data_IF_897027421627
#
_entry.id   IF_897027421627
#
_cell.length_a   1.000
_cell.length_b   1.000
_cell.length_c   1.000
_cell.angle_alpha   90.00
_cell.angle_beta   90.00
_cell.angle_gamma   90.00
#
_symmetry.space_group_name_H-M   'P 1'
#
loop_
_entity.id
_entity.type
_entity.pdbx_description
1 polymer ?
#
# COMPACT_ATOMS: atom_id res chain seq x y z
N UNK A 1 16.03 -12.46 -9.76
CA UNK A 1 16.86 -13.46 -10.13
C UNK A 1 18.00 -12.82 -10.93
N UNK A 2 19.30 -13.05 -11.01
CA UNK A 2 20.23 -12.35 -11.32
C UNK A 2 21.29 -13.11 -12.06
N UNK A 3 22.09 -13.39 -13.39
CA UNK A 3 22.65 -14.41 -14.25
C UNK A 3 23.78 -13.73 -14.68
N UNK A 4 24.78 -13.80 -14.53
CA UNK A 4 26.07 -13.41 -15.25
C UNK A 4 26.60 -14.63 -16.28
N UNK A 5 27.29 -14.35 -17.47
CA UNK A 5 27.62 -14.98 -18.14
C UNK A 5 28.33 -16.24 -18.15
N UNK A 6 27.71 -17.11 -18.22
CA UNK A 6 27.86 -18.71 -18.19
C UNK A 6 28.15 -19.27 -19.45
N UNK A 7 29.47 -20.02 -19.23
CA UNK A 7 30.59 -20.46 -20.32
C UNK A 7 29.52 -22.40 -20.38
N UNK A 8 29.01 -23.04 -19.71
CA UNK A 8 28.32 -24.11 -19.54
C UNK A 8 27.31 -24.54 -20.85
N UNK A 9 26.98 -25.06 -20.82
CA UNK A 9 25.62 -25.70 -22.27
C UNK A 9 24.42 -25.48 -20.97
N UNK A 10 24.39 -26.48 -20.18
CA UNK A 10 23.48 -27.38 -19.53
C UNK A 10 23.19 -26.23 -18.57
N UNK A 11 23.57 -25.15 -18.29
CA UNK A 11 23.77 -24.52 -17.58
C UNK A 11 22.94 -23.47 -17.82
N UNK A 12 23.34 -22.90 -19.07
CA UNK A 12 22.78 -22.16 -20.07
C UNK A 12 21.33 -22.47 -20.23
N UNK A 13 20.69 -23.64 -20.97
CA UNK A 13 19.35 -24.22 -20.81
C UNK A 13 18.93 -23.68 -19.83
N UNK A 14 19.39 -24.36 -18.40
CA UNK A 14 18.41 -24.05 -16.92
C UNK A 14 18.52 -22.49 -16.95
N UNK A 15 19.17 -21.72 -16.91
CA UNK A 15 19.07 -20.14 -17.05
C UNK A 15 18.41 -19.36 -18.04
N UNK A 16 18.05 -20.23 -19.06
CA UNK A 16 17.22 -19.56 -20.42
C UNK A 16 15.75 -19.99 -19.56
N UNK A 17 15.63 -21.16 -19.13
CA UNK A 17 14.37 -21.62 -18.93
C UNK A 17 13.87 -20.69 -17.23
N UNK A 18 14.70 -20.15 -16.63
CA UNK A 18 14.37 -19.78 -15.45
C UNK A 18 14.09 -18.20 -15.26
N UNK A 19 14.83 -17.13 -16.64
CA UNK A 19 14.61 -15.92 -16.93
C UNK A 19 13.30 -15.88 -18.17
N UNK A 20 13.03 -17.25 -18.18
CA UNK A 20 11.62 -17.29 -19.30
C UNK A 20 12.53 -16.52 -20.92
N UNK A 21 13.28 -16.88 -21.08
CA UNK A 21 14.15 -16.11 -22.42
C UNK A 21 13.56 -16.83 -23.58
N UNK A 22 12.74 -16.37 -24.83
CA UNK A 22 12.44 -17.26 -25.97
C UNK A 22 13.31 -18.28 -26.63
N UNK A 23 13.37 -19.07 -26.99
CA UNK A 23 13.93 -20.27 -27.45
C UNK A 23 14.48 -19.29 -28.81
N UNK A 24 16.35 -19.51 -28.91
CA UNK A 24 16.66 -18.97 -30.35
C UNK A 24 17.16 -17.61 -29.55
N UNK A 25 16.99 -16.63 -28.59
CA UNK A 25 17.43 -15.26 -27.68
C UNK A 25 18.24 -16.28 -26.59
N UNK A 26 19.10 -16.89 -26.10
CA UNK A 26 19.70 -17.73 -25.25
C UNK A 26 21.15 -17.46 -25.69
N UNK A 27 21.18 -17.21 -26.69
CA UNK A 27 23.12 -16.91 -27.38
C UNK A 27 22.88 -15.62 -26.74
N UNK A 28 22.05 -14.63 -26.24
CA UNK A 28 22.72 -13.68 -25.41
C UNK A 28 23.41 -13.68 -24.48
N UNK A 29 23.28 -14.61 -23.36
CA UNK A 29 23.70 -15.57 -22.09
C UNK A 29 25.61 -15.63 -22.34
N UNK A 30 25.88 -16.11 -23.27
CA UNK A 30 27.44 -16.29 -23.41
C UNK A 30 27.99 -14.85 -23.94
N UNK A 31 27.10 -13.91 -24.36
CA UNK A 31 27.25 -12.85 -25.07
C UNK A 31 27.93 -11.74 -24.31
N UNK A 32 27.54 -11.61 -23.05
CA UNK A 32 26.96 -11.14 -21.74
C UNK A 32 28.82 -11.00 -21.53
N UNK A 33 28.86 -9.05 -21.91
CA UNK A 33 30.39 -8.39 -21.11
C UNK A 33 30.10 -8.47 -19.83
N UNK A 34 31.78 -8.29 -18.88
CA UNK A 34 31.52 -8.43 -17.46
C UNK A 34 31.17 -7.34 -17.43
N UNK A 35 30.53 -6.93 -16.43
CA UNK A 35 29.27 -6.43 -15.56
C UNK A 35 28.08 -6.10 -16.32
N UNK A 36 27.72 -7.21 -17.18
CA UNK A 36 26.08 -7.55 -17.68
C UNK A 36 25.39 -8.47 -17.11
N UNK A 37 24.24 -8.59 -16.83
CA UNK A 37 23.47 -9.47 -16.50
C UNK A 37 22.00 -9.84 -17.11
N UNK A 38 21.60 -10.52 -17.19
CA UNK A 38 19.96 -10.68 -17.16
C UNK A 38 19.77 -10.94 -16.03
N UNK A 39 18.42 -9.36 -15.22
CA UNK A 39 17.12 -9.74 -14.30
C UNK A 39 15.89 -10.14 -14.89
N UNK A 40 15.59 -10.66 -13.73
CA UNK A 40 14.20 -10.71 -14.06
C UNK A 40 13.51 -10.58 -12.14
N UNK A 41 12.97 -9.32 -12.25
CA UNK A 41 12.20 -8.56 -11.27
C UNK A 41 10.55 -8.99 -11.12
N UNK A 42 9.66 -9.11 -10.49
CA UNK A 42 8.50 -8.79 -10.37
C UNK A 42 7.95 -8.01 -11.02
N UNK A 43 8.54 -6.78 -11.32
CA UNK A 43 7.99 -5.12 -12.04
C UNK A 43 8.58 -5.46 -13.66
N UNK A 44 8.85 -6.63 -14.26
CA UNK A 44 9.33 -6.95 -15.43
C UNK A 44 8.72 -8.47 -15.50
N UNK A 45 7.99 -8.07 -17.20
CA UNK A 45 7.18 -9.53 -17.02
C UNK A 45 8.60 -9.89 -17.88
N UNK A 46 9.29 -9.44 -18.81
CA UNK A 46 10.78 -10.08 -19.27
C UNK A 46 11.74 -10.18 -18.66
N UNK A 47 12.88 -10.79 -18.93
CA UNK A 47 14.14 -10.60 -18.63
C UNK A 47 14.75 -9.25 -19.28
N UNK A 48 15.45 -8.54 -18.40
CA UNK A 48 15.86 -7.43 -18.77
C UNK A 48 17.13 -7.15 -18.83
N UNK A 49 18.01 -6.75 -19.71
CA UNK A 49 19.77 -6.54 -19.74
C UNK A 49 20.22 -5.12 -18.59
N UNK A 50 20.95 -5.72 -17.68
CA UNK A 50 21.00 -4.83 -17.27
C UNK A 50 22.79 -4.91 -16.57
N UNK A 51 23.31 -3.58 -16.79
CA UNK A 51 24.59 -3.34 -16.16
C UNK A 51 24.12 -3.02 -14.87
N UNK A 52 25.66 -3.76 -14.17
CA UNK A 52 25.95 -3.57 -12.60
C UNK A 52 27.76 -3.48 -12.37
N UNK A 53 27.69 -2.82 -11.48
CA UNK A 53 29.65 -2.13 -11.26
C UNK A 53 30.02 -3.13 -10.82
N UNK A 54 30.65 -3.71 -12.09
CA UNK A 54 31.68 -5.17 -12.02
C UNK A 54 32.58 -4.99 -10.81
N UNK A 55 32.75 -5.14 -9.30
CA UNK A 55 33.72 -5.58 -8.99
C UNK A 55 34.26 -6.62 -9.00
N UNK A 56 35.88 -6.61 -9.65
CA UNK A 56 35.92 -7.96 -9.67
C UNK A 56 35.83 -9.05 -8.47
N UNK A 57 36.11 -9.85 -8.82
CA UNK A 57 36.32 -10.51 -7.24
C UNK A 57 37.76 -11.07 -6.99
N UNK A 58 37.67 -10.90 -5.93
CA UNK A 58 39.17 -10.20 -5.54
C UNK A 58 40.27 -10.97 -6.13
N UNK A 59 40.96 -11.13 -6.56
CA UNK A 59 42.17 -12.42 -7.07
C UNK A 59 43.48 -12.50 -6.10
N UNK A 60 43.52 -11.58 -5.09
CA UNK A 60 44.21 -11.71 -4.08
C UNK A 60 44.08 -13.09 -3.36
N UNK A 61 45.04 -14.37 -3.51
CA UNK A 61 44.99 -15.00 -2.55
C UNK A 61 44.82 -14.95 -1.61
N UNK A 62 43.87 -15.47 -0.79
CA UNK A 62 43.19 -15.15 0.40
C UNK A 62 44.10 -16.00 0.99
N UNK A 63 44.71 -15.00 2.37
CA UNK A 63 45.34 -15.47 3.18
C UNK A 63 44.42 -16.57 3.90
N UNK A 64 45.34 -17.59 3.88
CA UNK A 64 44.24 -18.94 4.60
C UNK A 64 43.87 -18.45 5.97
N UNK A 65 42.18 -18.81 6.01
CA UNK A 65 41.76 -17.73 7.05
C UNK A 65 42.10 -18.46 8.27
N UNK A 66 43.06 -19.44 8.52
CA UNK A 66 44.10 -19.48 9.94
C UNK A 66 44.99 -19.45 10.15
N UNK A 67 45.72 -18.48 9.32
CA UNK A 67 47.32 -17.93 8.87
C UNK A 67 47.16 -17.07 9.96
N UNK A 68 46.60 -16.26 10.57
CA UNK A 68 46.21 -15.18 11.39
C UNK A 68 46.21 -15.52 12.83
N UNK A 69 46.87 -15.48 14.20
CA UNK A 69 46.96 -15.43 14.92
C UNK A 69 45.68 -16.01 15.65
N UNK A 70 44.94 -16.33 15.84
CA UNK A 70 43.70 -16.25 16.84
C UNK A 70 43.73 -15.52 17.77
N UNK A 71 43.20 -14.36 17.27
CA UNK A 71 42.70 -13.56 18.43
C UNK A 71 41.40 -13.17 19.14
N UNK A 72 41.46 -13.91 20.64
CA UNK A 72 40.58 -14.27 21.49
C UNK A 72 39.19 -13.10 21.28
N UNK A 73 38.18 -13.04 21.32
CA UNK A 73 37.06 -12.28 21.01
C UNK A 73 37.19 -10.88 22.56
N UNK A 74 37.75 -9.54 22.30
CA UNK A 74 37.64 -9.16 23.70
C UNK A 74 36.38 -8.57 23.59
N UNK A 75 35.88 -7.98 25.27
CA UNK A 75 35.43 -7.39 25.46
C UNK A 75 35.12 -5.86 25.19
N UNK A 76 34.02 -5.39 24.74
CA UNK A 76 33.98 -3.44 24.23
C UNK A 76 34.58 -2.51 25.63
N UNK A 77 34.23 -3.39 26.93
CA UNK A 77 35.35 -2.61 28.35
C UNK A 77 36.71 -3.02 28.19
N UNK A 78 37.63 -3.78 27.11
CA UNK A 78 38.99 -4.12 27.74
C UNK A 78 39.37 -3.49 26.11
N UNK A 79 38.90 -2.34 24.94
CA UNK A 79 39.10 -2.07 24.17
C UNK A 79 38.71 -0.63 23.58
N UNK A 80 39.38 0.31 25.14
CA UNK A 80 38.70 1.37 25.21
C UNK A 80 38.63 3.04 23.71
N UNK A 81 39.18 2.32 23.40
CA UNK A 81 39.43 3.10 22.18
C UNK A 81 38.37 3.06 21.25
N UNK A 82 37.77 1.67 21.11
CA UNK A 82 36.59 1.59 20.20
C UNK A 82 35.28 1.77 21.03
N UNK A 83 35.49 2.03 22.51
CA UNK A 83 34.53 2.06 23.54
C UNK A 83 33.98 3.85 23.17
N UNK A 84 35.00 4.37 23.01
CA UNK A 84 35.13 5.89 23.17
C UNK A 84 34.95 6.37 21.64
N UNK A 85 35.49 5.28 20.53
CA UNK A 85 34.62 5.77 19.01
C UNK A 85 33.38 5.33 19.11
N UNK A 86 32.80 4.34 19.67
CA UNK A 86 31.34 4.04 19.47
C UNK A 86 30.41 5.11 20.00
N UNK A 87 30.57 5.54 21.99
CA UNK A 87 30.15 6.52 22.13
C UNK A 87 30.04 8.15 21.30
N UNK A 88 31.11 8.03 20.94
CA UNK A 88 31.44 9.71 19.82
C UNK A 88 30.22 9.38 18.71
N UNK A 89 30.70 8.18 17.77
CA UNK A 89 29.37 7.91 17.20
C UNK A 89 27.93 7.88 17.01
N UNK A 90 27.91 7.14 18.58
CA UNK A 90 26.31 7.61 19.43
C UNK A 90 25.70 8.77 19.23
N UNK A 91 26.70 9.50 19.61
CA UNK A 91 26.16 10.60 20.13
C UNK A 91 26.38 11.94 18.72
N UNK A 92 27.27 11.86 18.18
CA UNK A 92 26.87 12.26 16.51
C UNK A 92 25.44 12.21 16.09
N UNK A 93 25.24 10.97 16.36
CA UNK A 93 23.49 10.36 15.53
C UNK A 93 22.77 10.83 16.38
N UNK A 94 22.65 11.05 17.58
CA UNK A 94 21.61 11.76 18.61
C UNK A 94 21.32 13.29 18.32
N UNK A 95 22.79 13.67 18.71
CA UNK A 95 22.55 15.19 18.14
C UNK A 95 22.05 15.91 16.55
N UNK A 96 22.61 14.67 15.60
CA UNK A 96 21.75 14.72 14.27
C UNK A 96 20.39 14.18 14.23
N UNK A 97 20.21 13.60 15.07
CA UNK A 97 18.64 13.53 15.20
C UNK A 97 17.65 14.85 16.01
N UNK A 98 18.11 15.19 16.69
CA UNK A 98 17.95 16.54 17.74
C UNK A 98 17.89 17.72 17.04
N UNK A 99 18.66 17.74 15.94
CA UNK A 99 18.84 18.67 14.82
C UNK A 99 18.12 18.53 13.63
N UNK A 100 17.51 17.47 13.12
CA UNK A 100 16.67 17.22 12.64
C UNK A 100 15.03 17.60 13.28
N UNK A 101 14.92 16.87 14.62
CA UNK A 101 14.17 17.78 15.31
C UNK A 101 13.90 18.92 15.60
N UNK A 102 14.50 19.46 16.07
CA UNK A 102 14.87 21.13 15.70
C UNK A 102 14.25 21.38 14.34
N UNK A 103 14.96 20.93 13.14
CA UNK A 103 14.29 21.72 11.97
C UNK A 103 12.56 21.26 11.74
N UNK A 104 12.46 20.03 12.23
CA UNK A 104 10.81 19.22 12.31
C UNK A 104 9.99 20.57 13.03
N UNK A 105 10.35 21.92 13.32
CA UNK A 105 9.61 22.47 14.13
C UNK A 105 9.92 24.03 13.35
N UNK A 106 10.18 24.12 12.15
CA UNK A 106 10.00 25.00 10.93
C UNK A 106 8.31 25.06 11.22
N UNK A 107 7.95 26.68 11.19
CA UNK A 107 6.67 26.61 11.34
C UNK A 107 5.88 26.90 9.75
N UNK A 108 5.10 25.80 9.93
CA UNK A 108 4.22 25.25 8.77
C UNK A 108 3.77 26.55 7.58
N UNK A 109 4.21 26.33 6.54
CA UNK A 109 3.41 27.30 5.61
C UNK A 109 2.05 27.49 5.63
N UNK A 110 1.29 28.64 5.46
CA UNK A 110 0.14 29.00 5.17
C UNK A 110 -0.75 27.71 4.96
N UNK A 111 -0.61 27.57 3.47
CA UNK A 111 -1.12 26.17 3.12
C UNK A 111 -1.47 24.73 3.28
N UNK A 112 -0.09 24.86 3.96
CA UNK A 112 -0.14 23.54 4.58
C UNK A 112 -0.91 23.09 5.90
N UNK A 113 -0.75 24.19 6.75
CA UNK A 113 -2.03 24.31 7.67
C UNK A 113 -3.32 24.05 7.07
N UNK A 114 -3.36 25.18 6.55
CA UNK A 114 -4.91 24.64 5.90
C UNK A 114 -5.88 23.51 5.58
N UNK A 115 -4.30 22.85 4.62
CA UNK A 115 -4.96 21.44 4.59
C UNK A 115 -4.95 20.95 4.95
N UNK A 116 -4.43 20.64 6.40
CA UNK A 116 -4.39 19.98 7.76
C UNK A 116 -5.77 20.41 8.37
N UNK A 117 -6.24 21.51 8.30
CA UNK A 117 -7.42 21.84 9.02
C UNK A 117 -8.89 21.73 8.49
N UNK A 118 -8.58 21.49 6.40
CA UNK A 118 -9.61 20.92 5.56
C UNK A 118 -9.62 19.54 5.74
N UNK A 119 -8.69 19.16 6.28
CA UNK A 119 -8.57 17.18 6.10
C UNK A 119 -9.21 16.56 7.46
N UNK A 120 -9.32 17.72 8.65
CA UNK A 120 -9.37 17.36 10.01
C UNK A 120 -11.31 17.82 9.81
N UNK A 121 -11.61 18.89 9.24
CA UNK A 121 -13.10 19.00 8.86
C UNK A 121 -13.86 17.82 7.93
N UNK A 122 -12.96 17.57 6.82
CA UNK A 122 -13.53 16.70 5.81
C UNK A 122 -12.76 15.22 5.75
N UNK A 123 -12.90 14.36 6.92
CA UNK A 123 -12.06 13.21 7.15
C UNK A 123 -12.65 12.05 5.50
N UNK A 124 -11.77 11.22 5.15
CA UNK A 124 -11.77 10.65 4.25
C UNK A 124 -12.09 11.11 2.52
N UNK A 125 -11.86 12.89 2.42
CA UNK A 125 -12.22 13.36 1.17
C UNK A 125 -10.64 13.14 0.37
N UNK A 126 -11.03 13.20 -0.75
CA UNK A 126 -9.39 13.30 -1.54
C UNK A 126 -9.05 14.10 -1.72
N UNK A 127 -7.91 14.59 -1.46
CA UNK A 127 -7.00 15.63 -1.26
C UNK A 127 -7.26 16.64 -2.48
N UNK A 128 -7.58 16.50 -3.54
CA UNK A 128 -8.35 17.18 -4.44
C UNK A 128 -9.11 18.07 -4.40
N UNK A 129 -10.02 17.47 -3.24
CA UNK A 129 -11.00 18.54 -3.49
C UNK A 129 -11.33 19.12 -1.83
N UNK A 130 -10.14 18.49 -1.24
CA UNK A 130 -9.58 19.71 -0.08
C UNK A 130 -8.66 20.72 -0.72
N UNK A 131 -8.00 20.40 -1.65
CA UNK A 131 -7.45 21.76 -2.14
C UNK A 131 -8.55 22.36 -3.08
N UNK A 132 -9.51 22.50 -3.94
CA UNK A 132 -10.34 23.31 -4.09
C UNK A 132 -11.01 23.81 -3.15
N UNK A 133 -11.22 23.49 -1.57
CA UNK A 133 -11.47 24.36 -0.74
C UNK A 133 -10.31 25.35 -0.08
N UNK A 134 -9.35 25.30 -0.39
CA UNK A 134 -8.09 26.26 -0.22
C UNK A 134 -7.88 27.10 -0.85
N UNK A 135 -8.41 27.11 -2.52
CA UNK A 135 -8.23 28.02 -3.13
C UNK A 135 -6.83 27.07 -4.58
N UNK A 136 -7.29 26.64 -5.32
CA UNK A 136 -6.35 25.40 -6.04
C UNK A 136 -5.16 26.11 -6.30
N UNK A 137 -4.04 25.15 -5.36
CA UNK A 137 -2.75 25.65 -5.35
C UNK A 137 -2.22 25.55 -6.85
N UNK A 138 -1.25 25.76 -7.53
CA UNK A 138 -0.10 24.96 -8.76
C UNK A 138 0.09 23.19 -7.91
N UNK A 139 0.11 22.75 -9.06
CA UNK A 139 1.03 21.18 -9.22
C UNK A 139 2.13 21.43 -8.36
N UNK A 140 2.92 22.41 -8.65
CA UNK A 140 4.56 22.48 -7.85
C UNK A 140 4.07 22.77 -6.34
N UNK A 141 2.89 23.85 -6.26
CA UNK A 141 2.46 23.99 -4.88
C UNK A 141 2.11 22.90 -3.82
N UNK A 142 1.63 22.13 -4.54
CA UNK A 142 0.81 20.97 -3.95
C UNK A 142 1.69 19.79 -3.83
N UNK A 143 2.54 19.68 -4.55
CA UNK A 143 4.24 18.47 -4.41
C UNK A 143 4.80 19.12 -3.52
N UNK A 144 5.05 20.37 -3.07
CA UNK A 144 5.69 20.84 -1.98
C UNK A 144 4.82 20.92 -0.47
N UNK A 145 3.50 21.07 -0.33
CA UNK A 145 2.91 21.05 0.89
C UNK A 145 2.83 19.51 1.47
N UNK A 146 2.30 18.62 0.54
CA UNK A 146 2.86 17.53 0.33
C UNK A 146 3.99 16.70 1.23
N UNK A 147 4.94 17.43 0.34
CA UNK A 147 6.32 16.84 1.34
C UNK A 147 7.10 17.40 2.27
N UNK A 148 6.15 18.94 3.03
CA UNK A 148 6.63 19.08 4.07
C UNK A 148 5.63 18.54 4.76
N UNK A 149 4.73 18.52 4.52
CA UNK A 149 3.76 17.75 5.59
C UNK A 149 4.33 16.22 6.08
N UNK A 150 4.71 14.98 4.92
CA UNK A 150 5.00 14.10 5.17
C UNK A 150 6.60 13.97 5.65
N UNK A 151 7.05 14.69 5.82
CA UNK A 151 8.72 15.10 6.25
C UNK A 151 8.52 15.13 7.69
N UNK A 152 7.65 16.45 8.19
CA UNK A 152 6.98 17.10 9.38
C UNK A 152 6.75 15.88 10.15
N UNK A 153 5.81 14.92 9.56
CA UNK A 153 5.46 13.86 10.22
C UNK A 153 3.50 13.93 10.71
N UNK A 154 3.23 15.22 10.08
CA UNK A 154 2.18 15.52 10.32
C UNK A 154 1.10 14.76 9.02
N UNK A 155 1.10 14.32 8.22
CA UNK A 155 0.44 13.72 7.82
C UNK A 155 1.10 12.28 6.56
N UNK A 156 0.52 11.74 6.49
CA UNK A 156 0.27 10.35 5.54
C UNK A 156 -0.41 10.38 4.19
N UNK A 157 0.29 10.11 3.47
CA UNK A 157 -0.51 10.22 2.21
C UNK A 157 -0.34 8.83 1.40
N UNK A 158 -1.91 8.14 0.85
CA UNK A 158 -1.47 7.30 0.10
C UNK A 158 -2.21 7.63 -1.85
N UNK A 159 -1.77 7.03 -2.39
CA UNK A 159 -1.93 7.29 -3.91
C UNK A 159 -2.75 5.52 -4.33
N UNK A 160 -3.68 5.58 -5.25
CA UNK A 160 -4.49 4.90 -5.65
C UNK A 160 -4.79 5.28 -6.90
N UNK A 161 -4.87 4.17 -8.12
CA UNK A 161 -5.48 4.40 -9.04
C UNK A 161 -7.42 4.11 -8.90
N UNK A 162 -8.16 5.00 -9.41
CA UNK A 162 -9.19 4.49 -9.55
C UNK A 162 -10.11 4.85 -11.18
N UNK A 163 -10.70 4.00 -11.82
CA UNK A 163 -10.66 3.87 -13.13
C UNK A 163 -9.31 4.50 -13.98
N UNK A 164 -9.15 5.64 -14.81
CA UNK A 164 -8.29 6.45 -15.31
C UNK A 164 -7.95 7.51 -14.42
N UNK A 165 -8.07 7.86 -13.29
CA UNK A 165 -7.70 9.15 -12.61
C UNK A 165 -6.94 8.28 -11.45
N UNK A 166 -5.42 9.37 -11.04
CA UNK A 166 -5.21 9.16 -9.84
C UNK A 166 -5.74 9.68 -9.18
N UNK A 167 -5.84 9.05 -7.56
CA UNK A 167 -6.10 9.77 -6.71
C UNK A 167 -5.36 9.95 -5.06
N UNK A 168 -5.32 10.86 -4.41
CA UNK A 168 -4.12 10.89 -3.72
C UNK A 168 -4.74 11.12 -2.55
N UNK A 169 -5.11 10.34 -1.40
CA UNK A 169 -5.74 10.63 -0.22
C UNK A 169 -4.90 10.99 0.94
N UNK A 170 -5.19 11.35 2.32
CA UNK A 170 -4.55 12.01 3.15
C UNK A 170 -5.39 11.32 4.61
N UNK A 171 -3.72 10.81 5.53
CA UNK A 171 -4.00 10.59 6.84
C UNK A 171 -3.40 11.53 7.66
N UNK A 172 -4.50 12.51 8.71
CA UNK A 172 -3.79 13.00 9.78
C UNK A 172 -3.63 12.03 10.69
N UNK A 173 -1.69 12.72 10.91
CA UNK A 173 -1.00 11.94 12.06
C UNK A 173 -1.40 12.81 13.75
N UNK A 174 -1.49 11.70 14.55
CA UNK A 174 -1.10 12.38 15.93
C UNK A 174 -0.66 13.32 16.14
N UNK A 175 0.78 14.28 15.42
CA UNK A 175 0.94 15.57 16.06
C UNK A 175 0.24 16.85 15.12
N UNK A 176 -0.32 16.13 13.71
CA UNK A 176 -1.35 17.83 13.22
C UNK A 176 -2.69 17.57 14.33
N UNK A 177 -3.06 16.29 14.40
CA UNK A 177 -4.03 16.55 15.48
C UNK A 177 -4.07 17.55 16.59
N UNK A 178 -2.73 17.54 17.07
CA UNK A 178 -1.90 18.32 18.40
C UNK A 178 -1.83 19.74 17.90
N UNK A 179 -1.21 19.83 16.72
CA UNK A 179 -1.48 21.12 16.18
C UNK A 179 -2.44 21.91 16.20
N UNK A 180 -3.39 21.36 15.79
CA UNK A 180 -4.92 21.94 15.30
C UNK A 180 -5.69 21.92 16.45
N UNK A 181 -5.10 21.68 17.73
CA UNK A 181 -6.11 21.56 18.92
C UNK A 181 -7.63 21.11 18.70
N UNK A 182 -7.61 20.25 18.09
CA UNK A 182 -8.29 19.18 17.43
C UNK A 182 -8.38 17.63 18.35
N UNK A 183 -9.42 16.81 18.64
CA UNK A 183 -9.27 15.18 19.38
C UNK A 183 -9.44 14.80 17.77
N UNK A 184 -8.18 13.56 17.35
CA UNK A 184 -8.15 12.77 16.11
C UNK A 184 -9.76 12.17 16.01
N UNK A 185 -10.46 12.48 14.31
CA UNK A 185 -11.64 11.66 14.34
C UNK A 185 -11.21 10.15 14.06
N UNK A 186 -11.57 9.08 14.93
CA UNK A 186 -11.00 7.83 14.64
C UNK A 186 -11.77 7.33 13.29
N UNK A 187 -10.20 7.12 12.86
CA UNK A 187 -10.44 6.14 11.40
C UNK A 187 -10.91 4.88 11.31
N UNK A 188 -12.65 4.98 11.84
CA UNK A 188 -13.43 3.69 11.59
C UNK A 188 -12.95 3.02 10.33
N UNK A 189 -12.55 1.54 10.14
CA UNK A 189 -11.85 0.75 9.12
C UNK A 189 -10.48 0.17 9.78
N UNK A 190 -10.35 -0.65 9.16
CA UNK A 190 -9.22 -2.17 9.34
C UNK A 190 -8.64 -2.25 7.98
N UNK A 191 -7.36 -2.46 7.71
CA UNK A 191 -6.78 -2.10 6.19
C UNK A 191 -6.12 -1.24 6.37
N UNK A 192 -5.67 -0.64 5.01
CA UNK A 192 -4.64 0.48 4.93
C UNK A 192 -5.82 1.61 4.62
N UNK A 193 -5.01 2.98 4.48
CA UNK A 193 -5.93 3.97 4.45
C UNK A 193 -6.96 4.01 3.16
N UNK A 194 -6.67 3.72 1.49
CA UNK A 194 -7.37 3.70 0.51
C UNK A 194 -8.46 2.52 0.95
N UNK A 195 -8.81 1.44 1.78
CA UNK A 195 -9.91 0.33 1.76
C UNK A 195 -10.37 1.26 3.41
N UNK A 196 -9.84 1.85 4.09
CA UNK A 196 -10.68 2.62 4.89
C UNK A 196 -11.69 3.70 4.00
N UNK A 197 -10.90 4.81 3.47
CA UNK A 197 -11.73 5.73 2.73
C UNK A 197 -12.56 5.40 1.96
N UNK A 198 -12.48 4.46 1.14
CA UNK A 198 -13.71 3.67 0.60
C UNK A 198 -14.68 3.26 0.81
N UNK A 199 -14.59 2.77 2.40
CA UNK A 199 -15.66 2.10 3.16
C UNK A 199 -16.31 3.06 3.32
N UNK A 200 -16.29 4.04 4.16
CA UNK A 200 -16.43 5.56 4.62
C UNK A 200 -17.33 6.32 3.29
N UNK A 201 -16.80 6.20 2.23
CA UNK A 201 -17.70 7.02 1.00
C UNK A 201 -18.80 5.96 1.01
N UNK A 202 -18.91 4.44 0.93
CA UNK A 202 -19.69 3.97 0.80
C UNK A 202 -21.06 4.16 2.16
N UNK A 203 -20.44 3.94 3.65
CA UNK A 203 -20.99 4.73 4.05
C UNK A 203 -21.91 6.12 4.24
N UNK A 204 -21.23 6.82 4.02
CA UNK A 204 -21.69 8.54 3.30
C UNK A 204 -22.64 8.53 2.47
N UNK A 205 -22.58 8.10 1.20
CA UNK A 205 -23.22 8.08 0.14
C UNK A 205 -24.42 7.25 0.50
N UNK A 206 -24.35 6.30 1.84
CA UNK A 206 -25.57 5.32 2.40
C UNK A 206 -26.59 6.64 3.27
N UNK A 207 -25.65 7.35 3.57
CA UNK A 207 -26.28 8.59 4.71
C UNK A 207 -27.13 9.50 3.99
N UNK A 208 -26.31 9.78 2.83
CA UNK A 208 -26.91 10.57 1.40
C UNK A 208 -28.13 10.25 0.76
N UNK A 209 -28.26 8.67 0.78
CA UNK A 209 -29.39 7.99 0.36
C UNK A 209 -30.86 8.05 1.95
N UNK A 210 -30.49 8.17 2.92
CA UNK A 210 -31.05 8.53 3.80
C UNK A 210 -31.30 6.88 4.75
N UNK A 211 -30.04 5.53 4.32
CA UNK A 211 -30.33 4.60 5.06
C UNK A 211 -28.92 4.76 6.60
N UNK A 212 -29.79 3.94 7.01
CA UNK A 212 -28.78 3.88 8.36
C UNK A 212 -27.49 2.87 7.97
N UNK A 213 -26.36 3.64 8.36
CA UNK A 213 -25.28 3.10 7.45
C UNK A 213 -23.73 3.25 7.94
N UNK A 214 -23.46 1.85 8.19
CA UNK A 214 -22.29 1.30 8.85
C UNK A 214 -21.08 1.13 8.19
N UNK A 215 -19.86 1.13 8.72
CA UNK A 215 -18.97 0.62 8.29
C UNK A 215 -17.78 -0.26 9.39
N UNK A 216 -17.62 -1.60 8.65
CA UNK A 216 -16.90 -2.22 9.82
C UNK A 216 -17.36 -2.86 10.81
N UNK A 217 -19.00 -3.26 10.44
CA UNK A 217 -19.91 -3.37 11.45
C UNK A 217 -20.57 -5.27 11.17
N UNK A 218 -20.92 -5.78 11.99
CA UNK A 218 -21.20 -7.23 12.20
C UNK A 218 -22.77 -7.27 12.14
N UNK A 219 -22.86 -7.58 11.06
CA UNK A 219 -24.33 -7.93 10.32
C UNK A 219 -25.14 -8.32 11.25
N UNK A 220 -26.38 -8.14 11.78
CA UNK A 220 -27.03 -8.56 12.92
C UNK A 220 -27.35 -10.21 12.10
N UNK A 221 -27.28 -11.36 13.05
CA UNK A 221 -28.03 -12.67 12.32
C UNK A 221 -26.80 -13.02 11.03
N UNK A 222 -25.87 -12.53 10.89
CA UNK A 222 -24.76 -13.45 10.25
C UNK A 222 -23.68 -13.86 11.57
N UNK A 223 -23.14 -14.68 10.68
CA UNK A 223 -21.92 -15.58 11.62
C UNK A 223 -20.68 -14.99 12.00
N UNK A 224 -20.55 -13.70 12.15
CA UNK A 224 -20.39 -12.98 13.49
C UNK A 224 -18.87 -12.04 12.05
N UNK A 225 -19.42 -11.85 11.13
CA UNK A 225 -18.67 -11.23 10.08
C UNK A 225 -18.84 -9.86 9.94
N UNK A 226 -18.05 -9.24 9.87
CA UNK A 226 -18.10 -7.46 10.08
C UNK A 226 -17.43 -7.17 8.52
N UNK A 227 -18.47 -6.53 7.69
CA UNK A 227 -18.69 -5.78 6.48
C UNK A 227 -18.47 -4.96 6.69
N UNK A 228 -16.98 -4.84 5.28
CA UNK A 228 -16.66 -3.42 5.59
C UNK A 228 -16.97 -1.78 5.12
N UNK A 229 -18.54 -2.05 4.61
CA UNK A 229 -20.01 -0.93 4.79
C UNK A 229 -20.62 -1.83 4.17
N UNK A 230 -21.94 -1.18 5.15
CA UNK A 230 -23.59 -1.90 5.56
C UNK A 230 -24.19 -1.13 5.28
N UNK A 231 -25.53 -1.10 4.74
CA UNK A 231 -26.65 -0.24 4.46
C UNK A 231 -27.57 -1.17 5.24
N UNK A 232 -28.40 -0.51 6.14
CA UNK A 232 -29.80 -0.84 6.77
C UNK A 232 -31.05 -0.49 5.80
N UNK A 233 -31.27 -1.49 4.44
CA UNK A 233 -33.11 -0.58 3.90
C UNK A 233 -34.07 -1.39 4.94
N UNK A 234 -35.51 -0.49 4.13
CA UNK A 234 -35.94 -1.40 4.49
C UNK A 234 -36.84 -2.76 4.36
N UNK A 235 -35.69 -2.90 2.90
CA UNK A 235 -35.71 -4.72 2.19
C UNK A 235 -34.97 -5.62 3.23
N UNK A 236 -34.33 -5.09 3.63
CA UNK A 236 -33.37 -5.84 4.63
C UNK A 236 -31.62 -5.04 4.85
N UNK A 237 -30.75 -6.36 4.40
CA UNK A 237 -29.29 -5.30 4.81
C UNK A 237 -28.75 -5.55 3.06
N UNK A 238 -27.98 -4.89 2.69
CA UNK A 238 -26.79 -4.20 1.65
C UNK A 238 -25.60 -4.07 2.31
N UNK A 239 -24.67 -5.05 2.12
CA UNK A 239 -23.59 -5.73 2.07
C UNK A 239 -22.51 -4.97 1.63
N UNK A 240 -20.80 -4.61 1.61
CA UNK A 240 -20.53 -3.77 0.80
C UNK A 240 -18.94 -4.75 1.27
N UNK A 241 -18.35 -5.34 0.22
CA UNK A 241 -16.70 -5.93 0.13
C UNK A 241 -15.87 -5.16 -0.66
N UNK A 242 -15.00 -4.67 0.08
CA UNK A 242 -13.77 -4.08 -0.76
C UNK A 242 -12.65 -4.28 -0.74
N UNK A 243 -12.46 -4.30 -2.40
CA UNK A 243 -11.16 -4.83 -2.67
C UNK A 243 -10.27 -3.97 -3.59
N UNK A 244 -9.25 -4.12 -2.44
CA UNK A 244 -7.76 -2.83 -3.23
C UNK A 244 -6.62 -3.65 -3.63
N UNK A 245 -6.47 -4.67 -2.96
CA UNK A 245 -5.16 -5.72 -3.59
C UNK A 245 -5.03 -6.94 -3.48
N UNK A 246 -5.91 -7.04 -2.20
CA UNK A 246 -6.07 -8.73 -2.41
C UNK A 246 -7.17 -9.01 -2.63
N UNK A 247 -7.15 -9.74 -3.57
CA UNK A 247 -8.79 -11.15 -3.86
C UNK A 247 -9.12 -12.15 -2.74
N UNK A 248 -8.49 -12.31 -2.41
CA UNK A 248 -7.95 -13.80 -1.14
C UNK A 248 -9.43 -13.33 0.11
N UNK A 249 -9.91 -14.70 0.05
CA UNK A 249 -11.18 -14.68 0.58
C UNK A 249 -12.63 -14.33 0.18
N UNK A 250 -12.79 -13.42 -0.36
CA UNK A 250 -13.96 -12.55 -1.06
C UNK A 250 -15.34 -13.75 -1.24
N UNK A 251 -15.17 -14.71 -1.79
CA UNK A 251 -16.17 -15.90 -1.83
C UNK A 251 -16.21 -16.31 -0.33
N UNK A 252 -15.48 -16.73 0.82
CA UNK A 252 -15.78 -16.78 2.11
C UNK A 252 -16.44 -15.78 2.71
N UNK A 253 -16.17 -14.38 2.45
CA UNK A 253 -16.80 -13.43 2.71
C UNK A 253 -18.50 -13.61 2.43
N UNK A 254 -18.41 -13.80 0.84
CA UNK A 254 -20.04 -14.10 0.43
C UNK A 254 -20.73 -14.84 1.45
N UNK A 255 -20.19 -15.83 1.32
CA UNK A 255 -20.91 -17.39 1.76
C UNK A 255 -21.03 -16.92 3.19
N UNK A 256 -20.22 -16.06 4.00
CA UNK A 256 -20.86 -15.71 5.59
C UNK A 256 -21.95 -15.06 5.43
N UNK A 257 -22.18 -13.64 4.53
CA UNK A 257 -23.23 -12.73 4.62
C UNK A 257 -24.64 -13.40 4.10
N UNK A 258 -24.33 -14.43 2.99
CA UNK A 258 -25.63 -14.79 1.91
C UNK A 258 -26.08 -15.96 2.46
N UNK A 259 -24.94 -17.13 2.93
CA UNK A 259 -25.50 -18.87 3.35
C UNK A 259 -25.76 -18.85 4.78
N UNK A 260 -25.47 -17.79 5.32
CA UNK A 260 -25.91 -17.86 7.42
C UNK A 260 -27.36 -18.08 6.69
N UNK A 261 -27.85 -19.10 7.55
CA UNK A 261 -29.05 -19.33 7.59
C UNK A 261 -29.58 -18.63 8.89
N UNK A 262 -31.12 -17.60 8.28
CA UNK A 262 -31.27 -16.57 8.68
C UNK A 262 -30.64 -15.05 8.29
N UNK A 263 -30.27 -15.52 7.97
CA UNK A 263 -29.14 -14.12 7.32
C UNK A 263 -30.33 -12.89 6.80
N UNK A 264 -30.18 -11.73 7.23
CA UNK A 264 -31.52 -10.62 7.24
C UNK A 264 -30.89 -9.94 5.87
N UNK A 265 -29.35 -9.95 4.83
CA UNK A 265 -28.58 -9.70 3.72
C UNK A 265 -29.43 -9.90 2.60
N UNK A 266 -29.62 -9.11 1.34
CA UNK A 266 -30.40 -9.33 0.55
C UNK A 266 -29.71 -8.96 -0.51
N UNK A 267 -28.45 -8.49 -0.63
CA UNK A 267 -27.76 -7.56 -1.63
C UNK A 267 -26.38 -7.52 -1.03
N UNK A 268 -25.07 -8.51 -1.59
CA UNK A 268 -23.47 -8.31 -1.09
C UNK A 268 -23.03 -7.36 -2.46
N UNK A 269 -22.43 -6.32 -2.63
CA UNK A 269 -21.82 -5.33 -3.46
C UNK A 269 -20.17 -5.62 -3.41
N UNK A 270 -19.52 -6.24 -4.42
CA UNK A 270 -18.05 -6.36 -4.29
C UNK A 270 -17.89 -4.60 -5.21
N UNK A 271 -16.98 -4.06 -4.40
CA UNK A 271 -16.76 -2.82 -4.68
C UNK A 271 -14.86 -2.72 -5.02
N UNK A 272 -14.32 -1.97 -6.01
CA UNK A 272 -13.18 -2.22 -6.75
C UNK A 272 -13.08 -0.76 -7.64
N UNK A 273 -11.27 -0.70 -7.16
CA UNK A 273 -11.09 0.78 -7.67
C UNK A 273 -10.99 0.55 -9.17
N UNK A 274 -10.49 -0.49 -9.94
CA UNK A 274 -10.78 -0.66 -11.13
C UNK A 274 -11.67 -1.71 -11.87
N UNK A 275 -12.23 -1.74 -13.09
CA UNK A 275 -12.90 -2.01 -13.87
C UNK A 275 -12.44 -3.70 -14.06
N UNK A 276 -11.22 -3.66 -14.57
CA UNK A 276 -10.65 -4.21 -14.91
C UNK A 276 -10.35 -5.65 -13.26
N UNK A 277 -10.36 -5.05 -12.33
CA UNK A 277 -10.64 -6.30 -10.85
C UNK A 277 -12.00 -6.95 -10.88
N UNK A 278 -12.65 -5.61 -11.22
CA UNK A 278 -14.43 -6.33 -11.26
C UNK A 278 -14.83 -6.98 -11.93
N UNK A 279 -14.00 -7.58 -13.35
CA UNK A 279 -14.29 -8.40 -14.57
C UNK A 279 -13.39 -10.11 -13.84
N UNK A 280 -12.52 -9.82 -13.31
CA UNK A 280 -11.63 -10.71 -12.62
C UNK A 280 -12.41 -11.41 -11.04
N UNK A 281 -12.80 -10.73 -10.25
CA UNK A 281 -13.72 -10.92 -8.90
C UNK A 281 -14.60 -11.80 -9.81
N UNK A 282 -15.62 -10.93 -10.46
CA UNK A 282 -16.96 -11.69 -11.30
C UNK A 282 -16.33 -13.05 -11.54
N UNK A 283 -15.41 -13.33 -12.14
CA UNK A 283 -15.24 -14.47 -12.70
C UNK A 283 -14.91 -15.29 -11.71
N UNK A 284 -14.46 -15.21 -10.27
CA UNK A 284 -13.60 -15.87 -9.68
C UNK A 284 -15.48 -16.43 -8.61
N UNK A 285 -16.06 -15.20 -8.52
CA UNK A 285 -17.24 -15.54 -7.81
C UNK A 285 -18.19 -16.41 -8.27
N UNK A 286 -17.92 -16.97 -9.41
CA UNK A 286 -18.95 -17.47 -10.53
C UNK A 286 -18.52 -18.65 -10.84
N UNK A 287 -17.52 -19.00 -10.65
CA UNK A 287 -16.73 -20.70 -10.35
C UNK A 287 -16.93 -20.99 -8.69
N UNK A 288 -17.28 -20.38 -7.71
CA UNK A 288 -17.89 -20.74 -6.72
C UNK A 288 -19.03 -21.13 -6.90
N UNK A 289 -18.79 -22.58 -6.35
CA UNK A 289 -20.06 -23.20 -6.50
C UNK A 289 -20.89 -23.23 -5.26
N UNK A 290 -20.55 -22.75 -4.08
CA UNK A 290 -21.34 -22.63 -3.32
C UNK A 290 -22.56 -21.28 -3.25
N UNK A 291 -21.82 -20.65 -3.97
CA UNK A 291 -22.27 -19.28 -4.12
C UNK A 291 -23.54 -19.05 -5.35
N UNK A 292 -23.77 -19.90 -6.14
CA UNK A 292 -24.34 -20.82 -7.03
C UNK A 292 -25.89 -20.09 -6.92
N UNK A 293 -26.78 -20.55 -5.69
CA UNK A 293 -27.81 -20.18 -5.68
C UNK A 293 -28.36 -18.80 -5.19
N UNK A 294 -27.53 -17.85 -5.32
CA UNK A 294 -27.41 -16.21 -4.45
C UNK A 294 -26.79 -15.57 -5.73
N UNK A 295 -26.41 -16.15 -7.06
CA UNK A 295 -25.73 -15.07 -7.98
C UNK A 295 -26.23 -13.81 -7.96
N UNK A 296 -27.64 -13.93 -8.13
CA UNK A 296 -28.27 -12.66 -8.09
C UNK A 296 -28.48 -11.54 -6.75
N UNK A 297 -27.96 -11.98 -6.11
CA UNK A 297 -28.07 -11.40 -4.93
C UNK A 297 -26.73 -10.89 -5.07
N UNK A 298 -25.67 -10.84 -5.75
CA UNK A 298 -24.24 -10.13 -5.82
C UNK A 298 -23.91 -9.31 -6.85
N UNK A 299 -23.90 -8.14 -6.74
CA UNK A 299 -23.75 -6.94 -7.33
C UNK A 299 -21.95 -6.16 -7.00
N UNK A 300 -21.65 -5.80 -8.70
CA UNK A 300 -19.98 -5.58 -8.90
C UNK A 300 -20.48 -4.22 -9.11
N UNK A 301 -19.62 -3.18 -8.75
CA UNK A 301 -19.71 -1.96 -8.55
C UNK A 301 -18.24 -0.97 -8.65
N UNK A 302 -17.95 -0.23 -9.42
CA UNK A 302 -16.65 0.62 -9.52
C UNK A 302 -16.57 1.47 -8.04
N UNK A 303 -15.17 1.89 -7.34
CA UNK A 303 -15.49 2.76 -6.71
C UNK A 303 -15.92 4.18 -6.57
N UNK A 304 -15.40 3.95 -8.16
CA UNK A 304 -15.95 5.41 -8.80
C UNK A 304 -16.95 5.87 -8.92
N UNK A 305 -18.35 4.79 -9.38
CA UNK A 305 -19.91 5.27 -8.75
C UNK A 305 -19.94 5.56 -7.75
N UNK A 306 -19.82 5.73 -6.24
CA UNK A 306 -19.67 6.22 -4.98
C UNK A 306 -18.97 8.04 -5.32
N UNK A 307 -18.11 7.70 -5.78
CA UNK A 307 -17.60 9.12 -5.48
C UNK A 307 -18.07 10.02 -5.98
N UNK A 308 -18.84 9.64 -7.30
CA UNK A 308 -19.44 10.46 -8.13
C UNK A 308 -20.75 11.00 -7.53
N UNK A 309 -21.47 10.57 -6.96
CA UNK A 309 -22.20 10.32 -6.23
C UNK A 309 -21.97 11.31 -4.82
N UNK A 310 -20.87 11.12 -3.99
CA UNK A 310 -20.81 12.09 -3.31
C UNK A 310 -20.23 13.53 -3.67
N UNK A 311 -19.48 13.98 -4.54
CA UNK A 311 -18.80 15.15 -5.19
C UNK A 311 -19.38 14.77 -6.76
N UNK A 312 -20.54 15.51 -7.12
CA UNK A 312 -20.75 15.45 -8.71
C UNK A 312 -20.58 16.39 -9.68
#
# INVERSE_FOLDING_TARGET
HFMFRMGDADCRVAAARTLQIPSGADAIIPALEPGECLAKTPYWPHAVLCQVDFVPPCRDVHPQYDANRHVPAERLTEMPVLSVAAKSKKTEHRQTEKRHAEAKHAELRSEARDLLYQGSMHPYWPVARLYDLIGIPTPRMQNAIRKELETAGYAAFAETRMASKNLLLIELLEPAWRLLGAPPVPLRGRGKLVHRTFANWLRMVGEKRGYDSFCEDVVPGTNGHAADAAWKTNDGWSVFEIVVTSHENVNSHLESVLLTPGSPVREATIVAPQKSMLRALRAEVHKCQSLACVLDSISFAPVEQFEKELWP
#
